data_IF_913404895360
#
_entry.id   IF_913404895360
#
_cell.length_a   1.000
_cell.length_b   1.000
_cell.length_c   1.000
_cell.angle_alpha   90.00
_cell.angle_beta   90.00
_cell.angle_gamma   90.00
#
_symmetry.space_group_name_H-M   'P 1'
#
loop_
_entity.id
_entity.type
_entity.pdbx_description
1 polymer ?
#
# COMPACT_ATOMS: atom_id res chain seq x y z
N UNK A 1 20.11 52.18 -20.95
CA UNK A 1 21.46 51.63 -22.67
C UNK A 1 20.67 50.31 -23.12
N UNK A 2 21.16 50.60 -24.22
CA UNK A 2 21.05 49.25 -25.61
C UNK A 2 19.86 47.89 -25.07
N UNK A 3 19.26 48.03 -26.03
CA UNK A 3 19.00 48.05 -27.36
C UNK A 3 18.76 46.56 -28.43
N UNK A 4 17.77 46.46 -28.82
CA UNK A 4 17.20 45.30 -29.53
C UNK A 4 16.00 44.86 -30.27
N UNK A 5 15.35 45.84 -31.12
CA UNK A 5 14.32 46.14 -31.76
C UNK A 5 14.38 44.38 -32.31
N UNK A 6 13.20 43.91 -32.62
CA UNK A 6 12.77 42.83 -33.35
C UNK A 6 11.63 43.71 -34.60
N UNK A 7 11.58 43.80 -35.59
CA UNK A 7 10.40 44.77 -36.18
C UNK A 7 9.16 43.81 -36.62
N UNK A 8 7.99 44.57 -36.56
CA UNK A 8 6.96 44.11 -37.15
C UNK A 8 7.27 44.26 -38.85
N UNK A 9 7.30 43.49 -39.58
CA UNK A 9 6.42 43.08 -40.83
C UNK A 9 4.96 42.91 -40.68
N UNK A 10 4.74 43.31 -40.75
CA UNK A 10 2.63 43.02 -41.44
C UNK A 10 2.52 42.51 -42.57
N UNK A 11 2.57 40.99 -43.02
CA UNK A 11 2.23 40.80 -44.20
C UNK A 11 0.95 40.35 -44.20
N UNK A 12 0.00 40.38 -44.51
CA UNK A 12 -1.57 39.72 -44.62
C UNK A 12 -1.83 39.00 -45.47
N UNK A 13 -2.04 37.54 -44.46
CA UNK A 13 -2.38 36.49 -45.30
C UNK A 13 -3.80 36.44 -44.85
N UNK A 14 -4.65 35.74 -45.57
CA UNK A 14 -6.19 35.61 -45.21
C UNK A 14 -7.43 34.98 -44.36
N UNK A 15 -8.12 35.58 -44.20
CA UNK A 15 -9.62 35.23 -42.88
C UNK A 15 -9.21 34.04 -42.95
N UNK A 16 -9.58 33.59 -41.21
CA UNK A 16 -9.39 32.10 -41.00
C UNK A 16 -8.96 32.03 -39.90
N UNK A 17 -8.72 33.22 -38.89
CA UNK A 17 -7.56 33.38 -37.67
C UNK A 17 -8.23 33.79 -36.39
N UNK A 18 -9.51 34.46 -36.41
CA UNK A 18 -10.06 34.92 -35.45
C UNK A 18 -11.12 33.84 -34.47
N UNK A 19 -11.84 32.67 -34.77
CA UNK A 19 -12.78 31.58 -34.26
C UNK A 19 -11.48 30.85 -32.90
N UNK A 20 -10.36 30.97 -33.92
CA UNK A 20 -9.70 29.85 -33.03
C UNK A 20 -8.74 30.87 -31.74
N UNK A 21 -8.39 32.27 -32.03
CA UNK A 21 -7.96 32.88 -30.97
C UNK A 21 -8.96 32.93 -29.94
N UNK A 22 -10.17 33.26 -30.19
CA UNK A 22 -11.32 33.29 -29.49
C UNK A 22 -12.16 32.24 -28.10
N UNK A 23 -11.70 31.07 -29.09
CA UNK A 23 -11.76 29.50 -28.53
C UNK A 23 -10.32 29.40 -27.63
N UNK A 24 -9.06 29.69 -28.00
CA UNK A 24 -8.13 29.33 -27.13
C UNK A 24 -8.37 30.47 -25.46
N UNK A 25 -8.73 31.48 -26.06
CA UNK A 25 -8.43 33.09 -24.93
C UNK A 25 -9.98 32.11 -23.97
N UNK A 26 -10.87 32.03 -24.36
CA UNK A 26 -12.49 31.47 -23.43
C UNK A 26 -11.61 30.38 -22.67
N UNK A 27 -11.06 29.35 -23.06
CA UNK A 27 -10.67 27.64 -22.51
C UNK A 27 -9.12 28.45 -21.48
N UNK A 28 -9.07 29.10 -21.73
CA UNK A 28 -7.86 29.50 -21.01
C UNK A 28 -8.32 30.62 -19.42
N UNK A 29 -9.43 31.32 -19.95
CA UNK A 29 -10.66 31.70 -19.06
C UNK A 29 -11.28 31.03 -18.21
N UNK A 30 -11.99 30.20 -18.65
CA UNK A 30 -12.65 28.92 -18.20
C UNK A 30 -11.99 28.34 -16.96
N UNK A 31 -10.52 27.63 -17.66
CA UNK A 31 -9.21 27.70 -16.52
C UNK A 31 -8.89 28.34 -15.48
N UNK A 32 -8.72 29.36 -15.58
CA UNK A 32 -8.46 30.67 -14.03
C UNK A 32 -9.71 30.50 -13.38
N UNK A 33 -10.47 30.54 -13.80
CA UNK A 33 -12.05 30.76 -12.98
C UNK A 33 -12.13 29.58 -12.82
N UNK A 34 -11.88 28.31 -12.91
CA UNK A 34 -11.94 27.15 -12.30
C UNK A 34 -10.89 26.89 -11.38
N UNK A 35 -9.60 27.05 -11.55
CA UNK A 35 -8.68 27.09 -10.63
C UNK A 35 -9.18 28.10 -9.30
N UNK A 36 -9.22 29.48 -9.95
CA UNK A 36 -10.15 30.10 -8.67
C UNK A 36 -11.31 30.16 -7.59
N UNK A 37 -12.01 29.19 -8.27
CA UNK A 37 -13.17 28.63 -7.96
C UNK A 37 -12.88 27.55 -6.46
N UNK A 38 -11.83 26.63 -7.34
CA UNK A 38 -11.22 25.91 -6.50
C UNK A 38 -10.30 26.29 -5.30
N UNK A 39 -9.89 27.28 -5.41
CA UNK A 39 -8.68 28.05 -4.37
C UNK A 39 -9.79 28.33 -3.74
N UNK A 40 -11.09 29.30 -3.87
CA UNK A 40 -11.90 29.73 -2.77
C UNK A 40 -12.88 28.75 -1.87
N UNK A 41 -12.85 27.61 -2.47
CA UNK A 41 -13.58 26.50 -1.86
C UNK A 41 -12.78 25.51 -0.49
N UNK A 42 -10.98 25.77 -1.29
CA UNK A 42 -10.17 25.42 -0.33
C UNK A 42 -10.13 26.68 0.63
N UNK A 43 -9.74 27.71 0.56
CA UNK A 43 -9.95 29.02 1.67
C UNK A 43 -11.18 29.07 2.05
N UNK A 44 -12.49 29.05 1.79
CA UNK A 44 -13.65 28.78 2.98
C UNK A 44 -13.72 27.53 3.61
N UNK A 45 -12.95 26.09 3.08
CA UNK A 45 -12.85 24.79 4.21
C UNK A 45 -11.87 25.59 5.11
N UNK A 46 -10.67 25.89 4.80
CA UNK A 46 -9.72 26.35 5.62
C UNK A 46 -10.42 27.59 6.93
N UNK A 47 -11.20 28.34 6.47
CA UNK A 47 -11.64 29.04 7.62
C UNK A 47 -12.97 28.57 8.60
N UNK A 48 -13.67 27.47 7.80
CA UNK A 48 -14.47 26.33 8.44
C UNK A 48 -13.82 25.80 9.85
N UNK A 49 -12.38 25.45 9.76
CA UNK A 49 -11.44 24.52 10.53
C UNK A 49 -10.56 25.27 11.00
N UNK A 50 -10.59 26.63 10.88
CA UNK A 50 -10.11 27.62 11.91
C UNK A 50 -11.20 28.21 13.03
N UNK A 51 -12.28 27.93 12.30
CA UNK A 51 -13.58 28.00 13.50
C UNK A 51 -13.65 27.38 14.46
N UNK A 52 -13.64 26.20 13.83
CA UNK A 52 -13.88 24.70 14.56
C UNK A 52 -12.29 24.95 15.42
N UNK A 53 -11.53 24.99 15.15
CA UNK A 53 -10.67 24.87 16.26
C UNK A 53 -10.43 25.95 17.22
N UNK A 54 -10.93 27.30 16.96
CA UNK A 54 -11.45 28.34 17.84
C UNK A 54 -12.36 27.69 19.09
N UNK A 55 -13.42 27.10 18.54
CA UNK A 55 -14.36 26.55 19.00
C UNK A 55 -14.27 25.30 20.44
N UNK A 56 -13.03 24.42 20.16
CA UNK A 56 -12.85 23.65 21.06
C UNK A 56 -11.34 24.35 21.83
N UNK A 57 -10.90 25.29 21.47
CA UNK A 57 -9.83 26.35 22.16
C UNK A 57 -10.67 26.97 23.51
N UNK A 58 -11.85 27.66 22.99
CA UNK A 58 -13.03 27.94 24.24
C UNK A 58 -13.63 26.88 25.05
N UNK A 59 -13.47 25.81 24.83
CA UNK A 59 -14.14 24.50 25.55
C UNK A 59 -12.68 23.76 26.68
N UNK A 60 -11.47 24.27 25.92
CA UNK A 60 -10.19 24.15 27.05
C UNK A 60 -10.46 24.81 27.78
N UNK A 61 -9.86 26.12 27.53
CA UNK A 61 -10.09 27.22 28.68
C UNK A 61 -10.74 27.27 29.66
N UNK A 62 -12.35 26.69 29.49
CA UNK A 62 -12.63 26.68 30.70
C UNK A 62 -12.86 25.29 31.84
N UNK A 63 -11.69 24.82 31.76
CA UNK A 63 -11.56 23.44 32.41
C UNK A 63 -10.30 23.17 33.44
N UNK A 64 -9.57 24.72 33.49
CA UNK A 64 -8.44 24.83 34.38
C UNK A 64 -8.27 25.91 35.56
N UNK A 65 -9.02 24.83 36.38
CA UNK A 65 -8.70 26.09 38.13
C UNK A 65 -7.88 25.82 38.71
N UNK A 66 -7.18 27.01 38.91
CA UNK A 66 -6.46 27.24 40.11
C UNK A 66 -5.76 26.19 40.94
N UNK A 67 -4.18 26.25 41.22
CA UNK A 67 -3.86 25.57 41.94
C UNK A 67 -2.16 26.15 41.94
N UNK A 68 -1.99 27.37 42.61
CA UNK A 68 -0.80 28.07 43.08
C UNK A 68 0.72 27.25 43.48
N UNK A 69 1.73 27.17 42.83
CA UNK A 69 2.87 26.69 43.46
C UNK A 69 4.24 26.94 42.91
N UNK A 70 4.60 28.01 43.74
CA UNK A 70 5.97 28.69 43.23
C UNK A 70 6.97 28.10 43.37
N UNK A 71 7.82 27.72 42.39
CA UNK A 71 9.23 27.60 42.02
C UNK A 71 9.88 27.80 40.92
N UNK A 72 10.96 28.76 41.00
CA UNK A 72 11.83 29.12 40.26
C UNK A 72 13.23 28.51 39.86
N UNK A 73 12.61 27.96 38.39
CA UNK A 73 14.03 27.63 38.25
C UNK A 73 13.96 27.59 36.86
N UNK A 74 15.31 28.27 35.73
CA UNK A 74 15.52 28.35 34.80
C UNK A 74 16.14 27.40 33.85
N UNK A 75 15.82 26.53 33.24
CA UNK A 75 16.41 25.99 32.13
C UNK A 75 16.46 24.78 31.75
N UNK A 76 15.14 24.28 30.85
CA UNK A 76 15.19 23.18 29.73
C UNK A 76 14.46 23.30 28.52
N UNK A 77 14.16 23.53 27.63
CA UNK A 77 13.10 23.58 26.92
C UNK A 77 11.62 22.49 27.17
N UNK A 78 10.97 22.73 27.56
CA UNK A 78 9.58 21.58 27.24
C UNK A 78 9.51 21.39 26.14
N UNK A 79 9.95 19.93 25.47
CA UNK A 79 8.84 19.78 24.70
C UNK A 79 7.53 19.37 25.00
N UNK A 80 6.40 19.65 24.15
CA UNK A 80 5.12 20.29 24.65
C UNK A 80 4.47 19.36 23.53
N UNK A 81 4.05 18.32 23.98
CA UNK A 81 2.97 17.59 23.32
C UNK A 81 2.25 18.23 22.19
N UNK A 82 1.66 18.96 22.55
CA UNK A 82 0.94 20.82 21.23
C UNK A 82 2.29 21.19 20.68
N UNK A 83 3.31 21.02 20.93
CA UNK A 83 3.98 21.06 19.35
C UNK A 83 4.51 20.50 18.55
N UNK A 84 4.35 18.72 18.78
CA UNK A 84 4.25 17.71 18.46
C UNK A 84 2.90 17.67 17.19
N UNK A 85 1.61 17.54 17.85
CA UNK A 85 0.64 17.83 17.50
C UNK A 85 0.63 19.10 16.30
N UNK A 86 1.02 20.13 16.22
CA UNK A 86 1.01 21.51 15.31
C UNK A 86 2.15 20.94 14.15
N UNK A 87 3.08 20.53 14.78
CA UNK A 87 4.22 19.72 13.47
C UNK A 87 2.77 18.80 12.94
N UNK A 88 2.44 17.83 13.48
CA UNK A 88 1.66 16.53 12.53
C UNK A 88 0.53 16.96 12.11
N UNK A 89 -0.16 18.22 12.05
CA UNK A 89 -1.21 18.88 11.14
C UNK A 89 -0.33 19.95 10.07
N UNK A 90 0.52 20.61 10.29
CA UNK A 90 1.54 20.68 9.22
C UNK A 90 2.15 19.63 8.54
N UNK A 91 2.02 18.95 8.49
CA UNK A 91 3.17 17.04 8.06
C UNK A 91 1.91 17.27 7.24
N UNK A 92 0.23 16.75 7.82
CA UNK A 92 -0.71 16.52 7.25
C UNK A 92 -0.82 16.67 6.13
N UNK A 93 -1.06 18.72 6.38
CA UNK A 93 -1.54 19.49 5.10
C UNK A 93 -0.57 19.56 4.34
N UNK A 94 0.68 19.10 4.34
CA UNK A 94 2.05 19.29 3.42
C UNK A 94 2.18 18.29 2.69
N UNK A 95 1.44 16.77 3.78
CA UNK A 95 1.30 16.06 2.68
C UNK A 95 0.21 16.02 1.90
N UNK A 96 -0.86 16.49 2.11
CA UNK A 96 -1.83 16.85 1.34
C UNK A 96 -1.43 17.85 -0.01
N UNK A 97 -0.86 19.06 0.13
CA UNK A 97 -0.70 19.71 -0.95
C UNK A 97 0.76 19.29 -1.81
N UNK A 98 1.99 18.43 -1.41
CA UNK A 98 2.76 18.08 -2.03
C UNK A 98 2.38 16.37 -3.26
N UNK A 99 1.17 16.48 -3.04
CA UNK A 99 0.75 15.35 -4.29
C UNK A 99 1.16 15.29 -5.48
N UNK A 100 2.42 15.08 -6.00
CA UNK A 100 3.02 15.34 -7.30
C UNK A 100 2.81 13.36 -8.12
N UNK A 101 2.18 12.80 -7.11
CA UNK A 101 2.28 11.55 -7.76
C UNK A 101 0.89 10.60 -7.14
N UNK A 102 -0.17 10.96 -7.10
CA UNK A 102 -2.17 10.72 -5.89
C UNK A 102 -2.38 9.30 -6.70
N UNK A 103 -2.70 8.80 -6.24
CA UNK A 103 -3.39 7.09 -6.53
C UNK A 103 -4.29 8.07 -7.21
N UNK A 104 -4.35 6.92 -8.46
CA UNK A 104 -5.74 7.03 -9.34
C UNK A 104 -6.47 6.16 -9.38
N UNK A 105 -7.70 6.21 -8.49
CA UNK A 105 -8.95 5.37 -8.67
C UNK A 105 -9.46 5.04 -10.09
N UNK A 106 -9.52 3.63 -10.78
CA UNK A 106 -9.86 3.15 -12.10
C UNK A 106 -11.71 3.29 -11.68
N UNK A 107 -12.36 3.71 -10.84
CA UNK A 107 -13.84 4.14 -10.43
C UNK A 107 -14.08 5.00 -8.76
N UNK A 108 -15.15 5.07 -8.96
CA UNK A 108 -15.64 5.86 -7.98
C UNK A 108 -15.48 5.45 -6.50
N UNK A 109 -15.61 3.71 -6.38
CA UNK A 109 -15.82 2.84 -5.72
C UNK A 109 -14.50 3.05 -4.44
N UNK A 110 -14.68 3.80 -3.18
CA UNK A 110 -13.61 4.03 -2.29
C UNK A 110 -12.73 5.09 -2.74
N UNK A 111 -13.52 6.16 -3.25
CA UNK A 111 -13.21 7.21 -3.43
C UNK A 111 -13.80 8.26 -2.21
N UNK A 112 -13.00 8.46 -0.96
CA UNK A 112 -13.75 9.02 0.11
C UNK A 112 -14.01 10.71 -0.34
N UNK A 113 -14.26 11.24 -1.22
CA UNK A 113 -15.06 12.27 -2.01
C UNK A 113 -16.60 12.17 -2.13
N UNK A 114 -16.56 10.53 -2.62
CA UNK A 114 -17.98 9.62 -3.18
C UNK A 114 -18.46 8.71 -2.20
N UNK A 115 -19.04 9.13 -1.11
CA UNK A 115 -19.70 7.96 -0.01
C UNK A 115 -20.70 7.11 -0.72
N UNK A 116 -21.25 7.59 -1.65
CA UNK A 116 -22.19 7.34 -2.36
C UNK A 116 -21.92 6.32 -3.16
N UNK A 117 -20.61 5.92 -3.63
CA UNK A 117 -20.37 5.03 -4.75
C UNK A 117 -19.66 4.04 -3.82
N UNK A 118 -19.95 4.18 -2.42
CA UNK A 118 -19.48 2.96 -1.53
C UNK A 118 -17.54 2.65 -1.30
N UNK A 119 -17.59 1.83 0.13
CA UNK A 119 -16.24 1.44 0.29
C UNK A 119 -16.05 0.19 -0.88
N UNK A 120 -14.78 -0.04 -0.45
CA UNK A 120 -13.94 -1.25 -0.94
C UNK A 120 -13.86 -2.30 0.12
N UNK A 121 -13.81 -3.53 0.06
CA UNK A 121 -13.26 -4.57 0.97
C UNK A 121 -11.82 -4.38 1.40
N UNK A 122 -10.58 -3.62 0.38
CA UNK A 122 -9.69 -3.71 1.03
C UNK A 122 -8.67 -2.86 -0.36
N UNK A 123 -8.12 -2.32 0.34
CA UNK A 123 -6.18 -1.98 -0.26
C UNK A 123 -5.64 -2.53 0.06
N UNK A 124 -5.05 -3.35 -1.20
CA UNK A 124 -4.35 -4.25 -1.39
C UNK A 124 -2.85 -3.64 -2.14
N UNK A 125 -1.88 -3.31 -1.28
CA UNK A 125 -0.47 -2.80 -1.09
C UNK A 125 0.50 -3.72 -1.72
N UNK A 126 0.85 -4.14 -2.72
CA UNK A 126 2.22 -4.44 -3.07
C UNK A 126 3.57 -3.79 -2.99
N UNK A 127 4.22 -3.99 -1.91
CA UNK A 127 5.46 -2.91 -1.79
C UNK A 127 6.68 -3.79 -2.97
N UNK A 128 6.97 -2.48 -3.29
CA UNK A 128 8.63 -2.77 -4.38
C UNK A 128 9.11 -1.78 -3.92
N UNK A 129 10.68 -2.06 -5.00
CA UNK A 129 11.50 -0.56 -5.43
C UNK A 129 11.65 -0.43 -6.64
N UNK A 130 11.84 0.47 -6.60
CA UNK A 130 12.20 1.62 -8.12
C UNK A 130 12.65 0.30 -8.98
N UNK A 131 14.11 -0.15 -8.48
CA UNK A 131 14.74 -1.28 -9.27
C UNK A 131 14.24 -2.65 -9.57
N UNK A 132 12.27 -2.88 -9.31
CA UNK A 132 11.99 -4.30 -9.26
C UNK A 132 11.36 -4.47 -10.51
N UNK A 133 11.60 -4.23 -11.53
CA UNK A 133 11.39 -4.18 -12.48
C UNK A 133 10.75 -5.79 -13.04
N UNK A 134 11.56 -6.26 -13.13
CA UNK A 134 11.10 -8.09 -13.78
C UNK A 134 10.35 -8.70 -12.51
N UNK A 135 10.46 -8.23 -10.99
CA UNK A 135 9.67 -8.59 -10.00
C UNK A 135 8.21 -8.30 -10.43
N UNK A 136 7.44 -7.03 -10.69
CA UNK A 136 6.24 -6.60 -11.43
C UNK A 136 5.78 -7.17 -12.35
N UNK A 137 6.63 -7.01 -13.34
CA UNK A 137 6.88 -7.66 -14.44
C UNK A 137 6.05 -9.61 -14.14
N UNK A 138 6.51 -10.32 -13.48
CA UNK A 138 6.12 -11.46 -12.65
C UNK A 138 5.36 -11.56 -12.24
N UNK A 139 4.48 -10.60 -11.27
CA UNK A 139 3.15 -10.49 -10.39
C UNK A 139 2.41 -10.14 -11.52
N UNK A 140 2.41 -9.11 -12.47
CA UNK A 140 1.45 -9.10 -13.48
C UNK A 140 1.19 -10.15 -14.21
N UNK A 141 1.86 -10.51 -14.97
CA UNK A 141 1.99 -12.32 -15.52
C UNK A 141 1.09 -12.90 -14.76
N UNK A 142 0.73 -13.00 -13.48
CA UNK A 142 0.21 -13.99 -12.61
C UNK A 142 -0.86 -13.79 -11.93
N UNK A 143 -0.52 -13.16 -11.10
CA UNK A 143 -2.03 -13.01 -9.67
C UNK A 143 -2.45 -11.27 -9.55
N UNK A 144 -1.21 -10.25 -9.92
CA UNK A 144 -1.48 -9.27 -10.31
C UNK A 144 -2.26 -8.65 -10.91
N UNK A 145 -3.55 -8.28 -10.95
CA UNK A 145 -4.00 -7.15 -12.65
C UNK A 145 -3.50 -6.36 -13.20
N UNK A 146 -3.21 -6.66 -14.44
CA UNK A 146 -2.25 -6.00 -15.40
C UNK A 146 -3.00 -4.62 -16.26
N UNK A 147 -3.97 -5.00 -16.38
CA UNK A 147 -4.72 -3.72 -17.12
C UNK A 147 -5.63 -3.15 -16.59
N UNK A 148 -5.64 -1.83 -17.35
CA UNK A 148 -6.73 -0.92 -16.57
C UNK A 148 -7.79 -1.36 -16.69
N UNK A 149 -8.53 -2.17 -17.70
CA UNK A 149 -9.71 -2.93 -17.49
C UNK A 149 -9.64 -4.36 -16.19
N UNK A 150 -8.65 -4.78 -16.37
CA UNK A 150 -8.44 -5.57 -14.92
C UNK A 150 -8.65 -5.10 -13.68
N UNK A 151 -7.82 -3.97 -13.57
CA UNK A 151 -7.93 -3.23 -12.39
C UNK A 151 -9.19 -2.33 -11.97
N UNK A 152 -9.95 -1.87 -13.22
CA UNK A 152 -11.21 -1.66 -12.99
C UNK A 152 -12.31 -2.69 -12.68
N UNK A 153 -12.00 -4.05 -13.15
CA UNK A 153 -13.20 -4.95 -12.73
C UNK A 153 -12.67 -5.36 -11.25
N UNK A 154 -11.55 -5.43 -11.07
CA UNK A 154 -11.56 -5.91 -9.22
C UNK A 154 -11.86 -4.65 -8.18
N UNK A 155 -11.95 -3.34 -8.73
CA UNK A 155 -12.67 -2.63 -8.14
C UNK A 155 -14.36 -2.73 -7.90
N UNK A 156 -14.54 -2.34 -8.60
CA UNK A 156 -16.10 -2.70 -9.10
C UNK A 156 -16.96 -4.11 -8.87
N UNK A 157 -16.47 -5.26 -8.73
CA UNK A 157 -17.15 -6.40 -8.95
C UNK A 157 -16.44 -7.38 -7.45
N UNK A 158 -15.07 -7.17 -7.69
CA UNK A 158 -14.32 -7.94 -6.23
C UNK A 158 -14.33 -7.15 -4.81
N UNK A 159 -14.37 -5.21 -4.97
CA UNK A 159 -13.98 -4.73 -4.31
C UNK A 159 -12.59 -4.26 -3.64
N UNK A 160 -11.28 -4.59 -4.73
CA UNK A 160 -10.26 -4.78 -4.28
C UNK A 160 -9.88 -3.35 -5.27
N UNK A 161 -8.34 -3.06 -4.30
CA UNK A 161 -8.02 -1.84 -4.96
C UNK A 161 -5.98 -2.44 -4.97
N UNK A 162 -6.05 -3.11 -6.18
CA UNK A 162 -4.52 -3.56 -6.34
C UNK A 162 -3.20 -2.31 -6.61
N UNK A 163 -2.32 -2.01 -5.87
CA UNK A 163 -0.99 -1.35 -6.25
C UNK A 163 -0.17 -1.89 -5.84
N UNK A 164 1.53 -1.37 -6.79
CA UNK A 164 2.39 -1.23 -6.57
C UNK A 164 2.73 -0.08 -5.35
N UNK A 165 3.48 -0.17 -4.82
CA UNK A 165 3.37 0.59 -3.86
C UNK A 165 5.37 0.54 -3.61
N UNK A 166 5.74 2.20 -4.47
CA UNK A 166 7.06 2.52 -4.82
C UNK A 166 7.33 3.82 -4.14
N UNK A 167 8.68 4.04 -3.64
CA UNK A 167 8.72 5.06 -3.08
C UNK A 167 9.90 5.62 -3.91
N UNK A 168 10.59 6.81 -4.00
CA UNK A 168 11.82 7.56 -4.45
C UNK A 168 12.70 6.67 -4.87
N UNK A 169 13.77 6.55 -5.60
CA UNK A 169 15.24 6.05 -5.38
C UNK A 169 15.81 7.45 -4.27
N UNK A 170 17.34 7.06 -3.89
CA UNK A 170 17.99 7.79 -3.25
C UNK A 170 18.75 8.40 -4.33
N UNK A 171 19.10 8.17 -5.36
CA UNK A 171 19.63 9.16 -5.95
C UNK A 171 18.94 9.93 -7.38
N UNK A 172 18.42 11.33 -6.77
CA UNK A 172 17.80 12.10 -7.49
C UNK A 172 17.98 12.07 -8.69
N UNK A 173 17.37 12.04 -9.64
CA UNK A 173 17.71 12.07 -10.94
C UNK A 173 18.12 10.82 -12.21
N UNK A 174 18.79 9.90 -10.95
CA UNK A 174 19.32 8.70 -11.91
C UNK A 174 18.29 8.32 -13.08
N UNK A 175 19.09 7.57 -13.98
CA UNK A 175 18.49 5.94 -15.59
C UNK A 175 17.63 5.57 -14.65
N UNK A 176 17.52 5.34 -13.30
CA UNK A 176 16.19 4.48 -12.62
C UNK A 176 15.04 5.02 -12.56
N UNK A 177 15.04 6.74 -11.83
CA UNK A 177 13.66 7.18 -11.56
C UNK A 177 13.09 7.52 -13.16
N UNK A 178 14.09 7.10 -14.24
CA UNK A 178 13.19 8.05 -15.45
C UNK A 178 12.56 6.32 -16.15
N UNK A 179 13.18 5.60 -15.73
CA UNK A 179 12.88 4.03 -16.31
C UNK A 179 11.78 3.56 -15.33
N UNK A 180 11.21 3.86 -13.63
CA UNK A 180 10.33 3.67 -13.45
C UNK A 180 8.90 4.95 -13.75
N UNK A 181 9.46 5.74 -13.84
CA UNK A 181 8.37 6.90 -14.82
C UNK A 181 7.86 6.42 -16.27
N UNK A 182 8.94 5.08 -17.30
CA UNK A 182 8.58 4.87 -18.03
C UNK A 182 7.26 4.18 -17.82
N UNK A 183 7.37 3.21 -16.76
CA UNK A 183 6.85 1.81 -16.24
C UNK A 183 5.60 2.74 -16.04
N UNK A 184 5.55 2.96 -15.21
CA UNK A 184 4.38 3.81 -14.48
C UNK A 184 3.40 4.85 -15.67
N UNK A 185 3.88 5.00 -16.95
CA UNK A 185 3.27 5.48 -17.80
C UNK A 185 2.66 4.06 -18.58
N UNK A 186 3.63 3.60 -18.48
CA UNK A 186 2.50 2.04 -19.58
C UNK A 186 1.79 1.50 -18.36
N UNK A 187 1.91 1.55 -17.40
CA UNK A 187 0.82 0.76 -15.86
C UNK A 187 0.01 1.70 -15.18
N UNK A 188 -0.30 3.22 -15.86
CA UNK A 188 -0.43 4.16 -14.84
C UNK A 188 -2.05 3.85 -13.93
N UNK A 189 -2.09 2.91 -13.91
CA UNK A 189 -3.05 2.95 -13.06
C UNK A 189 -2.64 1.80 -11.64
N UNK A 190 -1.68 0.81 -12.02
CA UNK A 190 -1.74 -0.06 -11.33
C UNK A 190 -0.47 0.77 -9.64
N UNK A 191 0.52 1.57 -9.99
CA UNK A 191 1.00 2.54 -8.82
C UNK A 191 0.35 2.98 -7.97
N UNK A 192 0.69 3.06 -6.85
CA UNK A 192 0.84 4.12 -5.74
C UNK A 192 2.23 4.48 -4.84
N UNK A 193 2.73 5.61 -5.46
CA UNK A 193 3.69 6.67 -5.21
C UNK A 193 3.82 6.73 -4.16
N UNK A 194 4.42 6.47 -3.10
CA UNK A 194 4.82 7.41 -1.86
C UNK A 194 5.88 8.34 -1.73
N UNK A 195 5.85 9.04 -0.89
CA UNK A 195 7.03 10.29 -0.86
C UNK A 195 7.89 9.35 0.14
N UNK A 196 8.52 8.83 -0.03
CA UNK A 196 9.94 7.85 0.54
C UNK A 196 10.68 7.96 0.46
N UNK A 197 12.16 8.23 0.27
CA UNK A 197 13.29 7.66 -0.48
C UNK A 197 13.14 5.73 0.22
N UNK A 198 13.27 5.14 -0.84
CA UNK A 198 12.79 3.67 -1.00
C UNK A 198 14.50 3.17 -0.36
N UNK A 199 14.88 2.56 0.93
CA UNK A 199 15.87 2.17 1.21
C UNK A 199 15.55 0.99 2.37
N UNK A 200 16.24 -0.31 1.98
CA UNK A 200 15.94 -1.52 3.40
C UNK A 200 16.08 -0.40 4.66
N UNK A 201 16.63 0.46 4.96
CA UNK A 201 17.07 0.69 6.52
C UNK A 201 16.02 1.49 6.71
N UNK A 202 15.00 1.80 5.76
CA UNK A 202 13.55 2.53 5.93
C UNK A 202 12.06 1.74 5.35
N UNK A 203 12.26 0.97 5.65
CA UNK A 203 11.32 -0.02 5.63
C UNK A 203 10.19 0.48 6.64
N UNK A 204 10.47 0.71 7.71
CA UNK A 204 9.58 1.15 8.80
C UNK A 204 8.71 2.21 8.52
N UNK A 205 9.36 3.21 7.47
CA UNK A 205 8.86 4.82 7.12
C UNK A 205 7.95 4.30 5.96
N UNK A 206 8.10 3.54 5.24
CA UNK A 206 7.63 3.55 3.88
C UNK A 206 6.09 2.28 4.66
N UNK A 207 5.79 1.89 5.17
CA UNK A 207 5.09 1.01 5.73
C UNK A 207 4.26 2.23 6.39
N UNK A 208 4.99 3.06 7.27
CA UNK A 208 3.77 4.20 7.93
C UNK A 208 3.05 4.99 6.48
N UNK A 209 4.03 5.57 5.62
CA UNK A 209 3.39 5.88 4.63
C UNK A 209 2.60 5.16 3.47
N UNK A 210 2.42 4.20 3.23
CA UNK A 210 2.19 3.37 2.78
C UNK A 210 0.63 3.30 3.53
N UNK A 211 0.09 3.19 5.01
CA UNK A 211 -0.76 2.68 5.44
C UNK A 211 -1.79 4.49 5.68
N UNK A 212 -0.55 5.11 6.23
CA UNK A 212 -1.42 6.67 6.34
C UNK A 212 -1.63 7.23 5.03
N UNK A 213 -1.43 7.30 4.08
CA UNK A 213 -1.58 7.10 2.50
C UNK A 213 -2.79 6.56 2.01
N UNK A 214 -2.65 5.67 2.18
CA UNK A 214 -3.86 4.96 1.87
C UNK A 214 -5.34 4.92 2.53
N UNK A 215 -5.02 5.17 4.21
CA UNK A 215 -6.48 5.41 4.89
C UNK A 215 -6.59 6.84 4.73
N UNK A 216 -5.97 7.02 4.20
CA UNK A 216 -6.43 8.94 3.85
C UNK A 216 -6.84 8.85 2.25
N UNK A 217 -6.55 8.62 1.46
CA UNK A 217 -6.84 8.63 -0.29
C UNK A 217 -7.82 7.36 -0.65
N UNK A 218 -8.40 6.03 -0.21
CA UNK A 218 -9.30 5.42 -0.33
C UNK A 218 -9.64 5.24 1.43
N UNK A 219 -11.14 4.97 0.67
CA UNK A 219 -12.35 4.45 1.46
C UNK A 219 -11.93 2.89 1.28
N UNK A 220 -12.06 1.63 2.30
CA UNK A 220 -11.66 0.84 2.12
C UNK A 220 -12.02 0.15 3.86
N UNK A 221 -12.67 -1.33 4.28
CA UNK A 221 -12.71 -1.58 5.79
C UNK A 221 -11.42 -2.47 5.37
N UNK A 222 -10.47 -2.71 4.79
CA UNK A 222 -8.90 -3.15 5.55
C UNK A 222 -7.78 -2.27 4.72
N UNK A 223 -6.76 -2.85 4.92
CA UNK A 223 -5.58 -2.20 4.57
C UNK A 223 -4.34 -2.88 4.42
N UNK A 224 -4.30 -4.07 3.07
CA UNK A 224 -3.51 -5.21 3.17
C UNK A 224 -2.33 -4.30 2.76
N UNK A 225 -1.06 -4.70 3.42
CA UNK A 225 -0.23 -4.62 2.63
C UNK A 225 0.84 -6.37 2.66
N UNK A 226 0.72 -6.89 1.40
CA UNK A 226 1.48 -7.64 0.46
C UNK A 226 3.53 -7.48 0.52
N UNK A 227 4.32 -8.44 1.30
CA UNK A 227 5.23 -8.32 1.19
C UNK A 227 6.30 -8.53 0.21
N UNK A 228 7.68 -8.35 0.19
CA UNK A 228 8.33 -8.00 -1.02
C UNK A 228 9.72 -7.85 -0.50
N UNK A 229 10.28 -9.05 -0.33
CA UNK A 229 11.76 -9.22 0.14
C UNK A 229 12.73 -8.56 -0.58
N UNK A 230 13.19 -7.98 -0.66
CA UNK A 230 14.31 -7.48 -1.45
C UNK A 230 15.14 -7.03 -0.64
N UNK A 231 16.31 -7.98 -1.12
CA UNK A 231 17.79 -8.16 -1.03
C UNK A 231 18.83 -7.32 -1.68
N UNK A 232 19.36 -6.33 -1.59
CA UNK A 232 20.19 -6.01 -2.26
C UNK A 232 21.62 -5.87 -1.93
N UNK A 233 22.24 -6.68 -0.87
CA UNK A 233 23.51 -6.85 -0.34
C UNK A 233 23.83 -8.83 -0.27
N UNK A 234 25.13 -8.82 -1.71
CA UNK A 234 25.83 -9.70 -1.71
C UNK A 234 24.98 -11.14 -2.80
N UNK A 235 25.16 -11.05 -3.78
CA UNK A 235 25.40 -12.26 -4.41
C UNK A 235 24.31 -13.29 -4.64
N UNK A 236 23.31 -13.63 -3.89
CA UNK A 236 21.88 -14.50 -3.59
C UNK A 236 20.85 -14.06 -3.70
N UNK A 237 20.87 -14.02 -4.93
CA UNK A 237 19.14 -14.09 -5.53
C UNK A 237 18.07 -12.96 -5.34
N UNK A 238 18.24 -12.06 -6.40
CA UNK A 238 16.87 -11.28 -6.39
C UNK A 238 15.70 -12.22 -6.46
N UNK A 239 14.12 -11.61 -6.36
CA UNK A 239 13.18 -12.67 -6.62
C UNK A 239 12.82 -13.46 -5.23
N UNK A 240 12.71 -13.05 -3.76
CA UNK A 240 11.50 -12.97 -3.21
C UNK A 240 10.61 -12.47 -2.99
N UNK A 241 9.54 -13.12 -3.71
CA UNK A 241 8.58 -12.76 -3.79
C UNK A 241 6.91 -13.63 -3.35
N UNK A 242 5.66 -13.33 -3.11
CA UNK A 242 4.77 -13.98 -2.66
C UNK A 242 3.95 -14.19 -4.02
N UNK A 243 2.98 -15.35 -3.88
CA UNK A 243 1.92 -16.14 -4.73
C UNK A 243 0.83 -15.53 -3.80
N UNK A 244 -0.02 -14.91 -4.44
CA UNK A 244 -1.04 -14.32 -3.69
C UNK A 244 -2.50 -15.46 -4.74
N UNK A 245 -3.66 -15.67 -3.46
CA UNK A 245 -4.81 -16.66 -4.42
C UNK A 245 -6.14 -15.82 -3.93
N UNK A 246 -6.63 -14.79 -5.12
CA UNK A 246 -8.10 -13.20 -4.55
C UNK A 246 -8.49 -14.08 -3.61
N UNK A 247 -9.02 -15.02 -4.19
CA UNK A 247 -10.30 -15.56 -3.88
C UNK A 247 -10.21 -16.24 -2.49
N UNK A 248 -9.52 -16.75 -1.91
CA UNK A 248 -9.22 -16.90 -0.38
C UNK A 248 -9.25 -15.69 0.64
N UNK A 249 -8.03 -14.55 -0.35
CA UNK A 249 -7.95 -13.30 0.44
C UNK A 249 -9.71 -12.43 0.89
N UNK A 250 -10.25 -13.02 -0.33
CA UNK A 250 -12.00 -12.31 -0.51
C UNK A 250 -12.60 -12.94 0.68
N UNK A 251 -12.34 -14.23 0.96
CA UNK A 251 -13.36 -14.64 2.03
C UNK A 251 -12.78 -14.53 3.24
N UNK A 252 -11.56 -14.43 3.21
CA UNK A 252 -10.82 -14.30 4.79
C UNK A 252 -11.23 -12.73 4.88
N UNK A 253 -11.46 -11.81 4.08
CA UNK A 253 -11.66 -10.23 4.49
C UNK A 253 -13.05 -10.22 4.62
N UNK A 254 -13.92 -10.82 4.25
CA UNK A 254 -15.37 -10.37 4.64
C UNK A 254 -15.74 -11.19 6.01
N UNK A 255 -14.93 -12.56 6.16
CA UNK A 255 -15.20 -13.64 7.68
C UNK A 255 -14.87 -12.25 8.52
N UNK A 256 -13.99 -11.67 8.54
CA UNK A 256 -13.69 -10.26 8.96
C UNK A 256 -13.96 -8.95 9.05
N UNK A 257 -14.92 -9.17 8.59
CA UNK A 257 -15.78 -7.27 8.26
C UNK A 257 -16.31 -6.53 9.17
N UNK A 258 -16.98 -7.60 10.08
CA UNK A 258 -17.81 -6.97 11.61
C UNK A 258 -16.58 -6.87 12.68
N UNK A 259 -15.47 -7.11 12.70
CA UNK A 259 -14.62 -6.68 13.65
C UNK A 259 -14.30 -4.84 13.81
N UNK A 260 -14.54 -4.45 15.12
CA UNK A 260 -14.77 -3.01 15.24
C UNK A 260 -12.59 -2.80 14.49
N UNK A 261 -11.56 -3.37 15.49
CA UNK A 261 -10.51 -3.33 14.78
C UNK A 261 -9.69 -4.43 15.14
N UNK A 262 -8.98 -4.93 13.82
CA UNK A 262 -8.02 -5.92 13.53
C UNK A 262 -6.58 -5.81 12.71
N UNK A 263 -5.60 -6.30 13.49
CA UNK A 263 -4.50 -6.97 13.17
C UNK A 263 -4.35 -8.25 12.16
N UNK A 264 -4.09 -8.23 10.95
CA UNK A 264 -3.97 -10.13 11.07
C UNK A 264 -3.06 -10.16 10.06
N UNK A 265 -2.54 -11.62 10.23
CA UNK A 265 -1.27 -12.12 9.31
C UNK A 265 -1.21 -13.57 10.10
N UNK A 266 0.10 -13.78 9.11
CA UNK A 266 0.47 -15.34 10.03
C UNK A 266 1.84 -15.00 11.29
N UNK A 267 0.89 -14.89 12.35
CA UNK A 267 1.62 -14.61 13.52
C UNK A 267 2.79 -15.38 14.02
N UNK A 268 3.71 -14.74 14.11
CA UNK A 268 4.73 -15.54 15.01
C UNK A 268 5.51 -14.57 16.28
N UNK A 269 6.27 -15.29 17.14
CA UNK A 269 7.35 -14.57 17.69
C UNK A 269 8.90 -15.33 17.87
N UNK A 270 9.68 -14.60 17.70
CA UNK A 270 11.24 -14.98 17.40
C UNK A 270 11.84 -13.72 18.57
N UNK A 271 13.32 -14.59 18.60
CA UNK A 271 14.64 -14.13 19.56
C UNK A 271 14.57 -12.40 19.23
N UNK A 272 15.03 -11.84 19.93
CA UNK A 272 14.71 -10.34 19.75
C UNK A 272 16.63 -10.23 19.19
N UNK A 273 17.01 -9.64 17.57
CA UNK A 273 18.15 -9.81 16.79
C UNK A 273 18.72 -8.70 17.94
N UNK A 274 19.68 -9.28 19.00
CA UNK A 274 20.65 -8.15 19.72
C UNK A 274 22.03 -7.93 19.73
N UNK A 275 22.16 -9.12 18.36
CA UNK A 275 23.61 -8.96 18.18
C UNK A 275 23.87 -7.82 16.86
N UNK A 276 24.94 -6.94 16.94
CA UNK A 276 25.40 -5.67 15.78
C UNK A 276 25.23 -6.67 14.47
N UNK A 277 25.82 -8.10 14.57
CA UNK A 277 26.38 -8.70 13.00
C UNK A 277 25.04 -9.31 12.32
N UNK A 278 23.79 -9.27 13.06
CA UNK A 278 22.58 -9.66 11.83
C UNK A 278 21.82 -8.21 11.59
N UNK A 279 21.44 -8.88 10.11
CA UNK A 279 21.05 -7.40 9.49
C UNK A 279 20.09 -6.71 10.19
N UNK A 280 18.95 -7.34 11.37
CA UNK A 280 18.04 -6.89 12.14
C UNK A 280 18.41 -6.07 13.44
N UNK A 281 19.35 -6.29 13.84
CA UNK A 281 19.82 -5.48 14.54
C UNK A 281 19.20 -4.45 15.21
N UNK A 282 18.35 -4.37 16.49
CA UNK A 282 17.70 -3.84 17.36
C UNK A 282 18.63 -3.13 18.71
N UNK A 283 19.15 -1.97 17.72
CA UNK A 283 19.58 -1.41 19.24
C UNK A 283 19.26 -0.85 20.43
N UNK A 284 17.61 -0.86 20.33
CA UNK A 284 16.61 -0.62 21.21
C UNK A 284 16.28 -2.33 22.21
N UNK A 285 17.16 -3.24 21.80
CA UNK A 285 16.96 -4.93 21.90
C UNK A 285 16.12 -4.82 23.05
N UNK A 286 16.69 -3.99 24.58
CA UNK A 286 16.46 -3.75 25.92
C UNK A 286 14.84 -3.64 26.30
N UNK A 287 13.77 -2.84 25.83
CA UNK A 287 12.98 -2.49 25.53
C UNK A 287 12.08 -3.78 25.67
N UNK A 288 12.18 -4.68 24.90
CA UNK A 288 11.76 -6.27 24.91
C UNK A 288 12.24 -7.18 26.00
N UNK A 289 13.10 -6.38 26.82
CA UNK A 289 13.17 -6.71 28.30
C UNK A 289 14.84 -7.54 28.17
N UNK A 290 14.74 -8.67 28.57
CA UNK A 290 16.41 -9.46 29.34
C UNK A 290 16.60 -10.16 27.78
N UNK A 291 17.78 -10.28 27.73
CA UNK A 291 18.71 -11.35 26.84
C UNK A 291 18.58 -12.27 26.65
N UNK A 292 17.51 -12.68 25.74
CA UNK A 292 17.00 -14.03 25.09
C UNK A 292 15.64 -13.47 25.18
N UNK A 293 14.95 -12.84 25.33
CA UNK A 293 13.61 -12.34 25.42
C UNK A 293 13.32 -12.47 23.65
N UNK A 294 11.57 -12.62 23.49
CA UNK A 294 11.49 -12.49 22.17
C UNK A 294 11.04 -11.64 22.12
N UNK A 295 10.39 -11.02 20.46
CA UNK A 295 9.68 -10.38 20.01
C UNK A 295 8.45 -10.10 20.53
N UNK A 296 7.54 -9.54 21.02
CA UNK A 296 6.08 -9.68 20.99
C UNK A 296 5.73 -10.26 19.62
N UNK A 297 4.15 -10.67 19.75
CA UNK A 297 3.47 -11.45 18.72
C UNK A 297 3.67 -10.59 17.59
N UNK A 298 4.04 -10.82 15.90
CA UNK A 298 3.82 -9.67 15.10
C UNK A 298 3.30 -11.04 14.05
N UNK A 299 2.58 -10.45 12.65
CA UNK A 299 2.65 -10.65 11.51
C UNK A 299 3.50 -11.01 10.93
N UNK A 300 3.82 -12.18 9.93
CA UNK A 300 5.15 -12.40 8.99
C UNK A 300 5.06 -11.64 8.09
N UNK A 301 6.37 -10.87 7.64
CA UNK A 301 6.34 -9.56 6.22
C UNK A 301 5.67 -9.82 5.31
N UNK A 302 5.39 -10.90 5.06
CA UNK A 302 4.59 -11.67 3.42
C UNK A 302 3.52 -11.54 3.49
N UNK A 303 2.76 -10.94 4.19
CA UNK A 303 1.38 -10.71 4.20
C UNK A 303 0.51 -10.51 5.25
N UNK A 304 0.25 -9.19 5.49
CA UNK A 304 -0.91 -9.01 7.06
C UNK A 304 -1.53 -7.43 6.53
N UNK A 305 -2.46 -7.26 7.70
CA UNK A 305 -3.43 -6.16 7.23
C UNK A 305 -4.08 -5.23 8.19
N UNK A 306 -4.44 -4.59 8.01
CA UNK A 306 -4.83 -3.81 9.54
C UNK A 306 -6.24 -3.21 8.72
N UNK A 307 -7.38 -3.42 9.76
CA UNK A 307 -8.93 -2.77 9.41
C UNK A 307 -8.85 -1.21 9.57
N UNK A 308 -9.46 -0.55 8.92
CA UNK A 308 -9.95 1.08 8.90
C UNK A 308 -9.61 1.68 10.00
N UNK A 309 -9.91 1.26 11.34
CA UNK A 309 -9.66 1.68 12.45
C UNK A 309 -8.07 1.88 12.98
N UNK A 310 -7.98 0.35 12.78
CA UNK A 310 -6.47 0.73 12.88
C UNK A 310 -5.76 1.33 11.95
N UNK A 311 -5.97 1.38 10.94
CA UNK A 311 -5.05 2.07 9.78
C UNK A 311 -4.83 3.47 9.94
N UNK A 312 -6.20 4.27 10.51
CA UNK A 312 -6.52 5.47 11.14
C UNK A 312 -5.66 5.67 12.03
N UNK A 313 -5.71 4.72 13.02
CA UNK A 313 -4.52 5.17 14.11
C UNK A 313 -3.15 4.94 13.53
N UNK A 314 -2.79 4.71 12.30
CA UNK A 314 -1.43 4.89 11.90
C UNK A 314 -1.50 6.36 11.33
N UNK A 315 -2.36 6.50 10.45
CA UNK A 315 -2.54 8.19 9.86
C UNK A 315 -2.67 9.26 10.68
N UNK A 316 -3.28 9.03 11.28
CA UNK A 316 -3.52 10.00 12.55
C UNK A 316 -1.85 10.09 14.01
N UNK A 317 -1.28 9.41 14.08
CA UNK A 317 -0.43 9.37 14.56
C UNK A 317 0.93 8.90 14.07
N UNK A 318 1.50 9.07 12.77
CA UNK A 318 2.56 8.88 12.06
C UNK A 318 3.81 9.09 12.51
N UNK A 319 3.86 10.43 13.06
CA UNK A 319 5.22 11.29 13.44
C UNK A 319 5.44 10.95 14.75
N UNK A 320 4.79 10.05 15.87
CA UNK A 320 4.79 9.53 17.31
C UNK A 320 4.87 8.01 17.31
N UNK A 321 4.90 7.74 15.90
CA UNK A 321 4.76 5.88 15.74
C UNK A 321 6.18 5.78 16.03
N UNK A 322 6.57 4.58 17.34
CA UNK A 322 8.06 4.46 17.26
C UNK A 322 8.19 3.40 16.26
N UNK A 323 9.78 3.38 15.69
CA UNK A 323 10.46 2.56 14.98
C UNK A 323 11.06 1.71 15.14
N UNK A 324 10.85 0.43 15.22
CA UNK A 324 12.13 -0.43 15.27
C UNK A 324 13.16 -1.07 13.92
N UNK A 325 14.36 -1.58 13.98
CA UNK A 325 14.80 -1.96 12.79
C UNK A 325 14.09 -3.14 12.19
N UNK A 326 13.03 -4.26 12.52
CA UNK A 326 12.46 -4.78 12.22
C UNK A 326 10.84 -3.48 12.20
N UNK A 327 10.47 -3.74 10.65
CA UNK A 327 8.94 -2.94 10.59
C UNK A 327 8.10 -4.08 11.08
N UNK A 328 7.80 -5.18 11.29
CA UNK A 328 6.59 -5.99 11.13
C UNK A 328 7.06 -6.04 12.57
N UNK A 329 7.53 -6.05 13.57
CA UNK A 329 7.47 -5.55 14.63
C UNK A 329 7.14 -4.54 15.11
N UNK A 330 7.75 -3.32 14.33
CA UNK A 330 7.25 -1.69 14.36
C UNK A 330 5.73 -2.01 14.61
N UNK A 331 5.31 -2.26 13.13
CA UNK A 331 3.67 -2.43 13.25
C UNK A 331 2.71 -3.01 14.34
N UNK A 332 3.03 -4.80 15.36
CA UNK A 332 2.79 -5.14 16.16
C UNK A 332 2.96 -4.17 16.91
N UNK A 333 3.39 -3.42 17.65
CA UNK A 333 3.79 -2.74 18.59
C UNK A 333 2.83 -1.55 18.95
N UNK A 334 2.67 -1.13 17.14
CA UNK A 334 1.76 0.26 17.54
C UNK A 334 0.09 -0.29 18.01
N UNK A 335 -0.23 -1.58 17.02
CA UNK A 335 -1.50 -2.83 17.41
C UNK A 335 -1.44 -3.05 18.57
N UNK A 336 -0.42 -3.58 19.68
CA UNK A 336 -0.12 -4.35 20.95
C UNK A 336 -0.71 -2.59 22.06
N UNK A 337 -0.31 -1.74 21.61
CA UNK A 337 -0.72 -0.48 22.81
C UNK A 337 -2.48 -0.55 22.48
N UNK A 338 -3.10 -0.95 21.28
CA UNK A 338 -4.78 -0.36 21.16
C UNK A 338 -5.49 -1.52 21.73
N UNK A 339 -7.08 -1.82 21.69
CA UNK A 339 -7.52 -2.61 21.72
C UNK A 339 -8.15 -3.23 20.36
N UNK A 340 -7.50 -3.76 19.66
CA UNK A 340 -7.18 -4.62 18.78
C UNK A 340 -6.94 -5.90 18.53
N UNK A 341 -7.99 -6.70 17.21
CA UNK A 341 -7.75 -8.37 17.91
C UNK A 341 -6.57 -8.60 16.78
N UNK A 342 -5.78 -9.36 16.92
CA UNK A 342 -4.77 -10.14 16.93
C UNK A 342 -4.75 -11.36 16.21
N UNK A 343 -5.72 -11.76 14.85
CA UNK A 343 -6.01 -12.39 13.82
C UNK A 343 -4.82 -13.39 13.39
N UNK A 344 -4.45 -14.75 13.80
CA UNK A 344 -3.91 -15.16 13.33
C UNK A 344 -3.88 -16.44 12.41
N UNK A 345 -3.79 -16.40 11.03
CA UNK A 345 -4.19 -17.08 9.88
C UNK A 345 -3.05 -17.80 9.18
N UNK A 346 -2.71 -19.07 9.14
CA UNK A 346 -1.98 -19.68 8.56
C UNK A 346 -2.17 -19.59 6.75
N UNK A 347 -2.87 -19.95 6.08
CA UNK A 347 -3.68 -19.65 5.42
C UNK A 347 -2.41 -18.28 4.41
N UNK A 348 -2.08 -17.30 5.47
CA UNK A 348 -1.67 -16.27 4.80
C UNK A 348 -0.07 -16.29 4.96
N UNK A 349 0.49 -17.78 5.32
CA UNK A 349 1.83 -17.85 5.20
C UNK A 349 2.04 -19.88 4.56
N UNK A 350 1.49 -19.81 3.41
CA UNK A 350 1.70 -21.48 3.28
C UNK A 350 3.03 -21.46 2.66
N UNK A 351 3.69 -22.99 2.56
CA UNK A 351 4.61 -23.25 1.90
C UNK A 351 4.54 -24.03 0.52
N UNK A 352 2.96 -24.37 -0.01
CA UNK A 352 2.51 -24.81 -1.00
C UNK A 352 1.43 -24.82 -1.05
N UNK A 353 0.47 -23.83 -1.89
CA UNK A 353 -0.95 -23.96 -2.23
C UNK A 353 -1.55 -25.45 -2.52
N UNK A 354 -0.29 -26.39 -3.05
CA UNK A 354 -1.50 -27.61 -3.82
C UNK A 354 -1.99 -28.09 -3.05
N UNK A 355 -3.41 -28.94 -3.59
CA UNK A 355 -4.48 -29.34 -2.45
C UNK A 355 -4.79 -28.84 -1.01
N UNK A 356 -4.50 -27.24 -1.31
CA UNK A 356 -5.14 -26.62 0.08
C UNK A 356 -5.86 -25.79 -0.61
N UNK A 357 -7.11 -25.36 -0.85
CA UNK A 357 -8.22 -24.56 -0.99
C UNK A 357 -8.37 -23.39 0.01
N UNK A 358 -7.87 -23.32 0.91
CA UNK A 358 -7.80 -22.58 2.08
C UNK A 358 -6.26 -21.16 2.09
N UNK A 359 -5.38 -21.74 1.17
CA UNK A 359 -4.22 -20.98 1.22
C UNK A 359 -4.31 -19.84 0.36
N UNK A 360 -4.06 -18.72 0.69
CA UNK A 360 -4.16 -17.12 0.37
C UNK A 360 -2.88 -16.94 -0.10
N UNK A 361 -1.66 -16.96 0.42
CA UNK A 361 -0.07 -16.38 0.35
C UNK A 361 0.77 -18.21 0.68
N UNK A 362 1.42 -18.09 -0.97
CA UNK A 362 2.44 -18.92 -0.73
C UNK A 362 4.13 -18.82 -1.19
N UNK A 363 4.70 -19.04 0.19
CA UNK A 363 6.02 -18.73 0.10
C UNK A 363 6.66 -19.68 0.79
N UNK A 364 8.23 -19.65 1.04
CA UNK A 364 9.39 -20.65 1.33
C UNK A 364 9.95 -20.04 2.48
N UNK A 365 10.26 -20.31 3.45
CA UNK A 365 10.55 -19.81 5.04
C UNK A 365 12.47 -19.86 4.62
N UNK A 366 12.70 -20.69 3.66
CA UNK A 366 14.33 -20.47 3.41
C UNK A 366 14.78 -19.22 2.48
N UNK A 367 14.21 -18.54 1.53
CA UNK A 367 14.18 -17.32 0.94
C UNK A 367 13.55 -16.43 1.55
N UNK A 368 12.62 -16.48 2.65
CA UNK A 368 11.76 -15.30 2.96
C UNK A 368 10.09 -15.12 2.24
N UNK A 369 10.47 -15.81 1.01
CA UNK A 369 9.65 -15.78 0.20
C UNK A 369 9.53 -17.01 -0.92
N UNK A 370 9.28 -16.83 -2.19
CA UNK A 370 9.57 -17.98 -3.14
C UNK A 370 10.76 -17.85 -3.88
N UNK A 371 11.66 -19.17 -3.29
CA UNK A 371 13.03 -18.77 -4.64
C UNK A 371 12.45 -19.27 -5.58
N UNK A 372 13.69 -17.99 -6.47
CA UNK A 372 13.44 -18.39 -7.91
C UNK A 372 12.67 -17.52 -8.42
N UNK A 373 11.51 -16.54 -7.74
CA UNK A 373 10.01 -16.22 -7.81
C UNK A 373 9.79 -16.09 -9.63
N UNK A 374 10.59 -15.71 -10.12
CA UNK A 374 10.56 -15.44 -11.43
C UNK A 374 10.32 -16.97 -12.32
N UNK A 375 10.62 -17.59 -11.55
CA UNK A 375 9.90 -19.29 -12.23
C UNK A 375 9.07 -19.70 -11.33
N UNK A 376 9.44 -19.53 -10.13
CA UNK A 376 7.91 -20.83 -9.25
C UNK A 376 6.99 -19.96 -8.95
N UNK A 377 6.75 -18.30 -9.04
CA UNK A 377 5.09 -17.79 -9.06
C UNK A 377 4.11 -18.12 -10.06
N UNK A 378 4.71 -18.22 -11.47
CA UNK A 378 4.45 -18.85 -13.15
C UNK A 378 3.80 -20.45 -12.27
N UNK A 379 4.67 -21.21 -11.69
CA UNK A 379 4.64 -22.73 -11.45
C UNK A 379 3.45 -22.41 -10.26
N UNK A 380 3.53 -21.71 -9.27
CA UNK A 380 2.31 -22.17 -8.08
C UNK A 380 1.44 -21.75 -8.66
N UNK A 381 0.88 -20.43 -9.40
CA UNK A 381 -0.01 -19.80 -9.94
C UNK A 381 -0.65 -20.74 -10.98
N UNK A 382 -0.30 -21.85 -11.95
CA UNK A 382 -0.50 -22.98 -12.81
C UNK A 382 -0.76 -23.74 -11.67
N UNK A 383 -0.25 -24.10 -10.68
CA UNK A 383 -0.74 -25.59 -9.73
C UNK A 383 -1.46 -24.41 -9.42
N UNK A 384 -2.29 -23.48 -8.68
CA UNK A 384 -3.39 -23.27 -7.42
C UNK A 384 -4.10 -22.00 -8.41
N UNK A 385 -5.18 -22.21 -9.08
CA UNK A 385 -5.46 -21.40 -10.04
C UNK A 385 -6.54 -20.66 -9.26
N UNK A 386 -6.67 -19.19 -9.30
CA UNK A 386 -7.04 -18.26 -8.71
C UNK A 386 -8.91 -18.34 -8.35
N UNK A 387 -9.32 -19.40 -9.73
CA UNK A 387 -10.85 -19.99 -9.82
C UNK A 387 -11.35 -21.02 -9.40
N UNK A 388 -11.80 -21.29 -9.10
CA UNK A 388 -11.49 -23.27 -8.52
C UNK A 388 -12.22 -23.95 -9.69
N UNK A 389 -12.48 -23.18 -10.76
CA UNK A 389 -13.08 -23.75 -12.50
C UNK A 389 -11.96 -24.76 -12.75
N UNK A 390 -10.68 -24.20 -12.74
CA UNK A 390 -9.53 -25.00 -13.33
C UNK A 390 -9.35 -26.83 -12.59
N UNK A 391 -9.96 -26.95 -11.68
CA UNK A 391 -9.72 -27.76 -10.64
C UNK A 391 -10.69 -29.05 -11.48
N UNK A 392 -12.33 -28.66 -11.14
CA UNK A 392 -13.32 -29.14 -12.26
C UNK A 392 -12.72 -29.55 -13.34
N UNK A 393 -12.49 -28.43 -14.59
CA UNK A 393 -11.88 -28.74 -15.81
C UNK A 393 -10.99 -30.11 -16.19
N UNK A 394 -9.55 -29.85 -14.89
CA UNK A 394 -8.22 -30.95 -14.72
C UNK A 394 -9.17 -31.91 -14.13
N UNK A 395 -9.61 -32.06 -13.38
CA UNK A 395 -10.18 -33.42 -12.72
C UNK A 395 -11.30 -34.16 -13.63
N UNK A 396 -12.23 -33.54 -14.51
CA UNK A 396 -13.29 -33.84 -15.28
C UNK A 396 -12.36 -34.51 -16.26
N UNK A 397 -11.45 -33.68 -16.54
CA UNK A 397 -10.07 -34.74 -17.79
C UNK A 397 -9.39 -35.31 -17.83
N UNK A 398 -8.90 -35.80 -16.08
CA UNK A 398 -8.32 -36.50 -15.83
C UNK A 398 -9.04 -37.66 -16.01
N UNK A 399 -10.88 -37.77 -15.02
CA UNK A 399 -11.55 -38.81 -15.10
C UNK A 399 -12.29 -39.22 -16.25
N UNK A 400 -12.29 -38.69 -17.30
CA UNK A 400 -12.40 -38.91 -18.77
C UNK A 400 -11.25 -39.71 -19.49
N UNK A 401 -10.40 -39.19 -18.80
CA UNK A 401 -8.57 -40.38 -19.44
C UNK A 401 -8.60 -41.56 -19.06
N UNK A 402 -9.17 -42.02 -17.41
CA UNK A 402 -9.58 -42.75 -16.93
C UNK A 402 -10.61 -43.79 -17.30
N UNK A 403 -11.99 -43.21 -17.83
CA UNK A 403 -13.20 -43.65 -18.24
C UNK A 403 -12.61 -44.41 -19.65
N UNK A 404 -12.19 -43.83 -20.43
CA UNK A 404 -11.50 -44.08 -21.47
C UNK A 404 -10.88 -45.72 -21.72
N UNK A 405 -9.89 -45.72 -20.29
CA UNK A 405 -8.71 -46.64 -20.39
C UNK A 405 -9.52 -48.23 -19.94
N UNK A 406 -10.71 -47.88 -18.87
CA UNK A 406 -11.78 -49.02 -19.18
C UNK A 406 -12.49 -49.80 -19.93
N UNK A 407 -13.02 -49.23 -21.07
CA UNK A 407 -13.79 -49.13 -21.70
C UNK A 407 -12.80 -49.85 -22.74
N UNK A 408 -11.59 -50.17 -22.95
CA UNK A 408 -11.08 -50.70 -23.73
C UNK A 408 -10.60 -52.48 -23.67
N UNK A 409 -10.48 -52.78 -22.50
CA UNK A 409 -10.06 -54.34 -21.66
C UNK A 409 -11.05 -55.43 -22.30
N UNK A 410 -12.90 -55.13 -22.86
CA UNK A 410 -13.78 -56.04 -22.79
C UNK A 410 -14.32 -56.26 -23.96
N UNK A 411 -12.91 -57.17 -24.93
CA UNK A 411 -13.34 -57.85 -25.89
C UNK A 411 -12.07 -58.68 -26.28
N UNK A 412 -11.73 -59.68 -25.87
CA UNK A 412 -10.69 -60.37 -26.53
C UNK A 412 -10.52 -62.05 -26.04
N UNK A 413 -11.72 -63.00 -25.71
CA UNK A 413 -11.88 -64.04 -25.38
C UNK A 413 -13.18 -64.83 -25.76
N UNK A 414 -12.85 -64.86 -27.43
CA UNK A 414 -13.67 -66.00 -28.38
C UNK A 414 -12.29 -66.42 -29.76
N UNK A 415 -12.51 -67.53 -29.70
CA UNK A 415 -12.31 -68.15 -30.93
C UNK A 415 -10.59 -68.91 -31.27
N UNK A 416 -10.44 -69.99 -31.16
CA UNK A 416 -9.67 -71.24 -31.99
C UNK A 416 -8.21 -71.12 -32.04
#
# INVERSE_FOLDING_TARGET
MKGGRCGTTTRRFGGGGNLLYFAATAIALACTLSVASSLRSTSDALRASDREIAALRGRLSEGTGTGTGTGTGRGRGGWTAAATVRANAADAAAAAADARYALKLNSDVGNPARPDAGALLAFVGVNTAPSAFDRRATLRATWFPDSREELRAAELERKLLFRFVVGESDVVGDSLDAALTREMKTHEDAFFRVRHVDTYASLTEKTIATFASAATLVDADFYVKIGAFYLALVHVRPHDDVHVRVPPLIRFLETHRERDAAYFGCMKSGQVVHDPKYKWYEKEWKRFGNRGNQYFRHATGQAYGLSRAAARFVRDNRAALHKYANEDVSVATWMLALDVDFVDDRALCCQSCVGRDECIVTHQWNCTGMCDAANSIPAAHAACPQDGVAVEATKNAIDASVGENQSGVANSNEGR
#
